data_IF_676179131304
#
_entry.id   IF_676179131304
#
_cell.length_a   1.000
_cell.length_b   1.000
_cell.length_c   1.000
_cell.angle_alpha   90.00
_cell.angle_beta   90.00
_cell.angle_gamma   90.00
#
_symmetry.space_group_name_H-M   'P 1'
#
loop_
_entity.id
_entity.type
_entity.pdbx_description
1 polymer ?
#
# COMPACT_ATOMS: atom_id res chain seq x y z
N UNK A 1 -13.16 10.19 -2.80
CA UNK A 1 -12.99 9.48 -2.23
C UNK A 1 -12.67 8.45 -3.67
N UNK A 2 -11.46 8.18 -3.66
CA UNK A 2 -10.93 6.64 -4.44
C UNK A 2 -10.98 5.35 -3.58
N UNK A 3 -11.86 4.26 -4.66
CA UNK A 3 -11.78 2.98 -4.35
C UNK A 3 -10.26 2.67 -4.15
N UNK A 4 -10.33 1.76 -2.83
CA UNK A 4 -8.67 1.04 -3.04
C UNK A 4 -8.59 0.02 -4.52
N UNK A 5 -9.47 -0.49 -4.96
CA UNK A 5 -8.89 -1.16 -6.57
C UNK A 5 -8.91 0.46 -7.32
N UNK A 6 -9.39 1.26 -7.65
CA UNK A 6 -8.60 2.07 -8.20
C UNK A 6 -7.40 2.62 -8.10
N UNK A 7 -7.22 2.69 -6.68
CA UNK A 7 -6.09 3.51 -6.09
C UNK A 7 -4.61 2.34 -6.46
N UNK A 8 -5.09 1.09 -6.50
CA UNK A 8 -3.94 -0.34 -6.65
C UNK A 8 -3.65 -0.13 -8.67
N UNK A 9 -4.66 0.40 -9.28
CA UNK A 9 -4.48 0.24 -10.82
C UNK A 9 -3.71 1.86 -11.05
N UNK A 10 -3.80 2.99 -10.34
CA UNK A 10 -2.99 4.06 -10.51
C UNK A 10 -1.58 3.87 -9.86
N UNK A 11 -1.50 3.25 -9.21
CA UNK A 11 0.04 2.84 -8.27
C UNK A 11 0.77 2.18 -9.15
N UNK A 12 0.26 0.63 -9.20
CA UNK A 12 0.51 -0.14 -10.50
C UNK A 12 0.88 0.74 -11.79
N UNK A 13 0.53 1.61 -12.39
CA UNK A 13 0.66 2.16 -13.81
C UNK A 13 1.75 3.08 -13.43
N UNK A 14 1.86 4.26 -12.34
CA UNK A 14 2.98 4.82 -11.99
C UNK A 14 4.32 4.19 -11.47
N UNK A 15 4.38 3.57 -10.63
CA UNK A 15 5.26 2.43 -10.57
C UNK A 15 5.94 1.29 -11.25
N UNK A 16 4.84 0.95 -12.82
CA UNK A 16 5.48 0.18 -13.85
C UNK A 16 5.43 -1.35 -13.06
N UNK A 17 4.42 -1.79 -12.37
CA UNK A 17 4.35 -3.15 -11.22
C UNK A 17 3.27 -3.35 -11.88
N UNK A 18 2.88 -5.01 -11.85
CA UNK A 18 1.47 -5.66 -12.18
C UNK A 18 0.71 -5.39 -11.34
N UNK A 19 -0.59 -5.07 -11.13
CA UNK A 19 -1.40 -4.67 -9.94
C UNK A 19 -1.36 -6.01 -8.71
N UNK A 20 -1.12 -6.90 -8.62
CA UNK A 20 -0.64 -8.31 -8.41
C UNK A 20 0.22 -7.87 -7.26
N UNK A 21 0.62 -7.24 -8.10
CA UNK A 21 2.33 -6.99 -6.44
C UNK A 21 1.94 -6.20 -5.60
N UNK A 22 0.69 -4.84 -5.80
CA UNK A 22 0.52 -4.05 -4.96
C UNK A 22 -0.84 -4.49 -4.52
N UNK A 23 -0.63 -4.43 -2.84
CA UNK A 23 -1.42 -4.80 -1.91
C UNK A 23 -1.98 -3.40 -1.09
N UNK A 24 -3.13 -3.27 -0.76
CA UNK A 24 -3.43 -2.25 0.27
C UNK A 24 -4.25 -2.80 1.46
N UNK A 25 -4.15 -2.56 2.49
CA UNK A 25 -4.59 -2.87 3.56
C UNK A 25 -6.25 -2.90 4.21
N UNK A 26 -6.59 -1.44 3.18
CA UNK A 26 -8.09 -0.93 3.99
C UNK A 26 -8.70 -0.62 1.86
N UNK A 27 -9.98 -1.22 2.28
CA UNK A 27 -10.36 -0.78 0.87
C UNK A 27 -11.46 0.86 1.07
N UNK A 28 -11.62 1.40 2.28
CA UNK A 28 -12.29 2.26 2.83
C UNK A 28 -12.08 4.16 2.32
N UNK A 29 -10.20 3.94 3.11
CA UNK A 29 -9.31 5.52 2.12
C UNK A 29 -8.31 4.92 1.97
N UNK A 30 -7.78 5.89 0.60
CA UNK A 30 -6.46 5.63 0.42
C UNK A 30 -5.76 6.54 0.80
N UNK A 31 -6.04 7.17 2.20
CA UNK A 31 -5.04 8.31 2.93
C UNK A 31 -4.76 7.38 4.33
N UNK A 32 -3.70 7.18 4.52
CA UNK A 32 -2.55 6.91 5.73
C UNK A 32 -2.73 5.24 5.70
N UNK A 33 -3.39 4.77 4.25
CA UNK A 33 -3.43 3.03 4.14
C UNK A 33 -1.95 2.75 4.11
N UNK A 34 -1.73 1.57 4.38
CA UNK A 34 -0.55 0.90 4.31
C UNK A 34 -0.24 0.48 2.56
N UNK A 35 0.36 0.40 2.28
CA UNK A 35 0.74 -0.12 1.06
C UNK A 35 1.90 -1.07 0.55
N UNK A 36 1.52 -2.17 0.39
CA UNK A 36 2.78 -3.11 -0.35
C UNK A 36 2.87 -2.98 -1.50
N UNK A 37 4.58 -2.76 -2.26
CA UNK A 37 4.73 -3.20 -3.88
C UNK A 37 5.85 -3.76 -3.99
N UNK A 38 5.65 -4.74 -4.26
CA UNK A 38 6.29 -6.07 -4.42
C UNK A 38 6.94 -6.37 -2.82
N UNK A 39 8.44 -6.19 -2.75
CA UNK A 39 8.68 -6.38 -1.21
C UNK A 39 8.76 -4.93 -0.35
N UNK A 40 8.47 -3.67 -1.28
CA UNK A 40 8.69 -2.44 -0.45
C UNK A 40 7.03 -2.45 0.52
N UNK A 41 7.22 -1.44 1.75
CA UNK A 41 6.19 -1.33 2.03
C UNK A 41 6.19 0.23 2.37
N UNK A 42 4.94 0.96 2.31
CA UNK A 42 4.77 2.51 2.16
C UNK A 42 3.34 3.12 3.16
N UNK A 43 3.44 4.25 3.64
CA UNK A 43 2.35 4.80 3.76
C UNK A 43 1.94 5.61 2.75
N UNK A 44 0.74 5.73 2.27
CA UNK A 44 -0.08 6.81 1.33
C UNK A 44 -0.77 7.97 1.89
N UNK A 45 -0.48 8.73 1.53
CA UNK A 45 -1.06 10.22 1.34
C UNK A 45 -1.57 11.13 0.00
N UNK A 46 -3.02 11.10 0.22
CA UNK A 46 -3.58 12.23 -0.29
C UNK A 46 -2.94 13.17 -0.72
N UNK A 47 -2.48 13.60 -1.89
CA UNK A 47 -2.79 14.91 -2.63
C UNK A 47 -4.01 15.51 -2.69
N UNK A 48 -3.99 16.98 -2.98
CA UNK A 48 -5.03 18.05 -3.33
C UNK A 48 -5.81 17.18 -4.72
N UNK A 49 -5.14 17.01 -5.30
CA UNK A 49 -6.07 16.88 -6.77
C UNK A 49 -5.64 15.31 -6.73
N UNK A 50 -7.14 14.82 -7.62
CA UNK A 50 -7.84 13.34 -8.34
C UNK A 50 -5.66 12.87 -8.16
N UNK A 51 -5.86 11.31 -8.06
CA UNK A 51 -4.69 10.68 -8.86
C UNK A 51 -3.33 11.41 -7.82
N UNK A 52 -3.27 12.12 -7.08
CA UNK A 52 -2.04 12.65 -6.95
C UNK A 52 -1.75 11.83 -5.08
N UNK A 53 -0.93 11.38 -5.35
CA UNK A 53 -0.44 10.87 -3.76
C UNK A 53 1.25 11.56 -3.65
N UNK A 54 0.96 11.00 -2.50
CA UNK A 54 3.01 10.84 -2.30
C UNK A 54 2.69 9.42 -1.15
N UNK A 55 3.30 8.47 -1.57
CA UNK A 55 4.20 6.95 -1.00
C UNK A 55 5.35 7.83 -0.33
N UNK A 56 5.22 7.60 1.23
CA UNK A 56 5.78 7.57 2.09
C UNK A 56 7.04 6.06 2.77
N UNK A 57 8.28 5.78 2.18
CA UNK A 57 8.87 4.43 2.24
C UNK A 57 8.72 4.01 4.05
N UNK A 58 8.59 3.21 4.37
CA UNK A 58 8.18 2.71 5.55
C UNK A 58 9.49 1.80 5.29
N UNK A 59 10.49 1.33 6.59
CA UNK A 59 11.90 0.55 6.44
C UNK A 59 11.16 0.09 7.22
N UNK A 60 10.05 -1.07 7.34
CA UNK A 60 10.32 -2.62 8.30
C UNK A 60 11.79 -2.88 9.17
N UNK A 61 12.11 -2.72 10.54
CA UNK A 61 12.43 -3.20 11.25
C UNK A 61 12.36 -4.35 11.97
N UNK A 62 12.73 -5.46 11.61
CA UNK A 62 11.77 -7.00 12.44
C UNK A 62 12.30 -7.05 14.11
N UNK A 63 11.67 -6.62 14.82
CA UNK A 63 11.89 -6.53 16.10
C UNK A 63 11.12 -8.41 16.67
N UNK A 64 12.11 -8.61 17.54
CA UNK A 64 11.98 -9.99 18.64
C UNK A 64 10.66 -10.37 19.39
N UNK A 65 10.16 -9.06 19.81
CA UNK A 65 8.79 -9.49 19.81
C UNK A 65 7.58 -9.56 19.23
N UNK A 66 7.91 -9.59 18.20
CA UNK A 66 6.60 -9.62 17.43
C UNK A 66 6.58 -11.01 16.51
N UNK A 67 5.84 -11.80 16.76
CA UNK A 67 5.70 -13.43 16.24
C UNK A 67 4.60 -13.27 14.83
N UNK A 68 5.10 -13.19 13.34
CA UNK A 68 4.19 -13.85 12.59
C UNK A 68 3.62 -14.85 12.51
N UNK A 69 2.28 -15.21 13.26
CA UNK A 69 1.79 -16.48 13.04
C UNK A 69 1.09 -16.88 11.84
N UNK A 70 1.44 -17.73 10.85
CA UNK A 70 0.35 -18.28 9.45
C UNK A 70 -0.68 -18.77 10.31
N UNK A 71 -1.98 -18.57 9.82
CA UNK A 71 -2.79 -19.18 10.65
C UNK A 71 -3.46 -20.78 9.10
N UNK A 72 -2.69 -21.96 9.26
CA UNK A 72 -3.20 -22.33 8.33
C UNK A 72 -4.86 -23.02 8.60
N UNK A 73 -5.27 -22.68 7.59
CA UNK A 73 -6.73 -23.45 7.06
C UNK A 73 -7.02 -24.91 6.95
#
# INVERSE_FOLDING_TARGET
>A
FQTSLHFIEVVSKDLGVDKSEVYVNTSAATDGALVKVGPNFYRAMNGSQPDKYLLEKLELNQTDAIELVEVNK
#
